data_IF_180460600708
#
_entry.id   IF_180460600708
#
_cell.length_a   1.000
_cell.length_b   1.000
_cell.length_c   1.000
_cell.angle_alpha   90.00
_cell.angle_beta   90.00
_cell.angle_gamma   90.00
#
_symmetry.space_group_name_H-M   'P 1'
#
loop_
_entity.id
_entity.type
_entity.pdbx_description
1 polymer ?
#
# COMPACT_ATOMS: atom_id res chain seq x y z
N UNK A 1 -38.70 -51.06 38.10
CA UNK A 1 -38.39 -50.91 36.95
C UNK A 1 -38.17 -49.65 36.19
N UNK A 2 -39.29 -49.08 35.75
CA UNK A 2 -39.11 -47.67 35.26
C UNK A 2 -38.60 -46.52 35.79
N UNK A 3 -38.77 -46.24 37.39
CA UNK A 3 -37.51 -45.50 37.65
C UNK A 3 -36.06 -45.58 37.18
N UNK A 4 -36.15 -46.20 37.34
CA UNK A 4 -34.18 -46.91 37.00
C UNK A 4 -34.09 -46.31 35.27
N UNK A 5 -35.16 -47.05 34.55
CA UNK A 5 -35.09 -46.74 33.28
C UNK A 5 -34.97 -45.27 32.77
N UNK A 6 -35.73 -44.38 33.82
CA UNK A 6 -36.15 -43.14 33.71
C UNK A 6 -34.42 -42.39 33.74
N UNK A 7 -33.99 -43.31 35.02
CA UNK A 7 -32.51 -41.96 35.66
C UNK A 7 -31.45 -43.01 34.62
N UNK A 8 -31.93 -43.98 33.94
CA UNK A 8 -30.38 -44.30 33.05
C UNK A 8 -30.88 -43.23 31.44
N UNK A 9 -31.97 -43.27 31.35
CA UNK A 9 -32.04 -42.16 30.11
C UNK A 9 -31.92 -40.79 30.25
N UNK A 10 -31.73 -39.95 31.21
CA UNK A 10 -30.89 -39.19 32.04
C UNK A 10 -29.58 -38.70 31.93
N UNK A 11 -29.22 -39.95 32.47
CA UNK A 11 -27.43 -40.07 32.47
C UNK A 11 -27.01 -39.65 31.23
N UNK A 12 -28.24 -40.72 29.89
CA UNK A 12 -27.21 -40.38 28.08
C UNK A 12 -27.52 -39.19 28.21
N UNK A 13 -28.29 -37.77 28.71
CA UNK A 13 -28.83 -36.87 27.75
C UNK A 13 -27.78 -35.88 28.46
N UNK A 14 -27.61 -36.03 29.41
CA UNK A 14 -26.35 -35.06 30.42
C UNK A 14 -24.72 -35.23 29.37
N UNK A 15 -24.66 -36.14 29.28
CA UNK A 15 -23.84 -36.88 28.28
C UNK A 15 -23.51 -35.81 27.03
N UNK A 16 -24.22 -35.63 26.25
CA UNK A 16 -24.13 -35.48 24.93
C UNK A 16 -24.58 -34.30 24.79
N UNK A 17 -24.15 -33.23 25.62
CA UNK A 17 -23.86 -31.40 25.56
C UNK A 17 -22.67 -30.58 25.75
N UNK A 18 -21.86 -32.09 24.83
CA UNK A 18 -20.24 -31.75 24.53
C UNK A 18 -20.04 -30.59 23.63
N UNK A 19 -21.13 -30.30 22.66
CA UNK A 19 -20.89 -29.68 21.56
C UNK A 19 -21.79 -28.21 22.00
N UNK A 20 -22.21 -28.08 22.74
CA UNK A 20 -22.70 -26.84 22.92
C UNK A 20 -21.77 -25.40 23.28
N UNK A 21 -20.56 -25.76 23.85
CA UNK A 21 -20.24 -24.94 23.86
C UNK A 21 -19.36 -24.00 22.78
N UNK A 22 -19.15 -24.78 21.65
CA UNK A 22 -18.97 -24.52 20.51
C UNK A 22 -19.79 -23.48 19.71
N UNK A 23 -20.90 -23.56 20.09
CA UNK A 23 -22.58 -22.93 19.84
C UNK A 23 -22.58 -21.87 20.45
N UNK A 24 -22.17 -21.70 21.68
CA UNK A 24 -22.45 -20.31 23.23
C UNK A 24 -21.31 -19.54 22.93
N UNK A 25 -19.84 -20.63 22.79
CA UNK A 25 -19.13 -19.61 21.98
C UNK A 25 -18.93 -19.19 20.89
N UNK A 26 -19.21 -17.92 20.91
CA UNK A 26 -18.78 -17.09 19.36
C UNK A 26 -17.20 -17.54 19.02
N UNK A 27 -17.30 -18.52 18.47
CA UNK A 27 -15.62 -18.88 18.01
C UNK A 27 -15.89 -17.89 16.43
N UNK A 28 -14.67 -17.20 16.55
CA UNK A 28 -14.61 -16.12 15.04
C UNK A 28 -13.75 -17.42 14.42
N UNK A 29 -14.74 -17.73 13.22
CA UNK A 29 -14.06 -18.61 12.44
C UNK A 29 -12.43 -18.39 12.11
N UNK A 30 -11.43 -19.05 11.90
CA UNK A 30 -9.87 -18.32 11.73
C UNK A 30 -9.81 -18.07 10.40
N UNK A 31 -11.07 -18.49 9.19
CA UNK A 31 -10.67 -17.72 7.77
C UNK A 31 -11.36 -16.08 7.49
N UNK A 32 -11.09 -15.37 8.36
CA UNK A 32 -10.93 -14.01 7.82
C UNK A 32 -10.47 -13.77 6.41
N UNK A 33 -10.93 -13.14 5.53
CA UNK A 33 -10.04 -12.72 3.97
C UNK A 33 -8.96 -11.85 4.81
N UNK A 34 -8.22 -11.41 5.38
CA UNK A 34 -7.27 -11.31 5.68
C UNK A 34 -6.08 -11.34 4.75
N UNK A 35 -5.56 -10.42 4.16
CA UNK A 35 -4.80 -10.29 3.13
C UNK A 35 -3.11 -10.23 3.34
N UNK A 36 -2.82 -11.17 3.38
CA UNK A 36 -1.51 -11.32 4.43
C UNK A 36 -0.35 -10.45 3.44
N UNK A 37 0.00 -9.09 3.84
CA UNK A 37 0.43 -8.24 3.06
C UNK A 37 2.11 -8.77 3.57
N UNK A 38 2.50 -9.41 3.23
CA UNK A 38 4.13 -9.84 3.35
C UNK A 38 5.33 -8.57 2.56
N UNK A 39 6.01 -8.33 3.34
CA UNK A 39 6.61 -7.16 2.57
C UNK A 39 7.91 -7.64 1.91
N UNK A 40 7.69 -7.90 0.73
CA UNK A 40 8.89 -8.32 0.37
C UNK A 40 10.45 -6.89 0.37
N UNK A 41 11.56 -7.83 0.40
CA UNK A 41 13.01 -7.06 -0.24
C UNK A 41 12.75 -6.68 -1.24
N UNK A 42 13.39 -4.88 -1.46
CA UNK A 42 13.31 -4.74 -3.14
C UNK A 42 14.83 -5.69 -3.80
N UNK A 43 14.36 -5.56 -4.86
CA UNK A 43 15.12 -6.68 -5.79
C UNK A 43 16.64 -6.25 -6.05
N UNK A 44 16.85 -5.17 -5.93
CA UNK A 44 18.17 -4.32 -5.35
C UNK A 44 18.25 -3.05 -4.81
N UNK A 45 19.02 -2.92 -3.43
CA UNK A 45 19.66 -1.94 -3.05
C UNK A 45 20.68 -1.24 -3.72
N UNK A 46 20.31 0.39 -3.27
CA UNK A 46 21.97 1.14 -4.09
C UNK A 46 23.07 -0.10 -3.42
N UNK A 47 23.89 0.79 -3.81
CA UNK A 47 25.47 0.07 -3.23
C UNK A 47 25.48 1.04 -1.36
N UNK A 48 25.04 1.88 -1.51
CA UNK A 48 25.41 2.71 -0.68
C UNK A 48 24.35 3.10 0.41
N UNK A 49 22.92 2.23 0.61
CA UNK A 49 21.63 2.26 0.79
C UNK A 49 21.35 2.95 2.37
N UNK A 50 22.79 2.07 3.18
CA UNK A 50 22.98 2.25 4.90
C UNK A 50 23.81 3.20 5.44
N UNK A 51 24.14 3.92 4.01
CA UNK A 51 24.87 5.39 4.48
C UNK A 51 24.31 6.48 4.68
N UNK A 52 24.42 6.87 6.01
CA UNK A 52 24.42 8.35 6.20
C UNK A 52 25.28 9.56 6.53
N UNK A 53 25.29 10.86 5.40
CA UNK A 53 26.10 11.64 5.36
C UNK A 53 26.57 11.74 6.72
N UNK A 54 28.24 12.09 7.10
CA UNK A 54 29.02 12.23 8.08
C UNK A 54 27.97 13.79 8.80
N UNK A 55 27.72 13.87 10.06
CA UNK A 55 26.90 15.07 10.86
C UNK A 55 28.12 16.35 10.35
N UNK A 56 28.10 17.31 9.66
CA UNK A 56 28.61 18.77 9.69
C UNK A 56 30.06 18.53 8.49
N UNK A 57 30.00 17.45 7.39
CA UNK A 57 30.10 17.64 6.15
C UNK A 57 29.47 18.48 5.33
N UNK A 58 29.86 19.89 5.17
CA UNK A 58 29.32 20.30 3.80
C UNK A 58 29.90 19.24 2.81
N UNK A 59 29.02 18.83 2.42
CA UNK A 59 28.88 17.91 1.10
C UNK A 59 29.52 19.45 -0.07
N UNK A 60 30.92 18.73 0.06
CA UNK A 60 32.00 19.63 -0.93
C UNK A 60 31.42 18.99 -2.43
N UNK A 61 30.16 19.58 -2.87
CA UNK A 61 29.96 19.91 -4.03
C UNK A 61 31.50 19.56 -5.18
N UNK A 62 31.99 18.42 -5.09
CA UNK A 62 33.06 18.45 -6.40
C UNK A 62 32.63 19.62 -7.36
N UNK A 63 32.43 20.71 -7.38
CA UNK A 63 32.68 21.48 -8.40
C UNK A 63 33.36 20.64 -9.61
N UNK A 64 33.06 19.42 -10.43
CA UNK A 64 33.56 19.17 -11.30
C UNK A 64 33.03 20.16 -12.56
N UNK A 65 34.05 20.51 -13.09
CA UNK A 65 33.89 22.17 -14.10
C UNK A 65 33.70 21.85 -15.03
N UNK A 66 32.09 21.13 -15.47
CA UNK A 66 31.60 20.63 -16.19
C UNK A 66 30.53 22.05 -16.43
N UNK A 67 30.35 23.08 -15.81
CA UNK A 67 29.82 24.07 -15.85
C UNK A 67 29.44 25.12 -17.26
N UNK A 68 30.77 24.34 -18.07
CA UNK A 68 30.97 25.21 -19.14
C UNK A 68 30.51 24.02 -20.03
N UNK A 69 29.87 23.23 -20.02
CA UNK A 69 28.91 22.58 -21.02
C UNK A 69 27.74 23.01 -21.39
N UNK A 70 27.00 22.99 -19.96
CA UNK A 70 25.58 23.38 -19.66
C UNK A 70 25.18 25.05 -20.42
N UNK A 71 26.62 26.20 -19.98
CA UNK A 71 25.96 27.52 -20.33
C UNK A 71 26.73 27.30 -21.72
N UNK A 72 27.58 26.29 -22.76
CA UNK A 72 27.55 26.73 -24.04
C UNK A 72 26.03 26.30 -24.94
N UNK A 73 25.19 25.23 -24.47
CA UNK A 73 24.32 24.75 -24.83
C UNK A 73 23.05 25.64 -24.32
N UNK A 74 23.26 26.44 -23.38
CA UNK A 74 22.03 27.38 -23.02
C UNK A 74 22.28 29.04 -23.76
N UNK A 75 23.25 29.07 -24.20
CA UNK A 75 23.33 30.66 -24.83
C UNK A 75 23.12 30.23 -26.34
N UNK A 76 22.63 29.11 -26.91
CA UNK A 76 22.36 29.40 -28.30
C UNK A 76 20.96 29.14 -28.52
N UNK A 77 20.21 28.93 -27.76
CA UNK A 77 18.51 29.69 -28.49
C UNK A 77 18.31 30.69 -27.89
N UNK A 78 18.11 31.54 -28.74
CA UNK A 78 16.94 32.52 -28.18
C UNK A 78 15.66 31.99 -28.33
N UNK A 79 14.98 31.66 -27.30
CA UNK A 79 14.05 30.91 -26.93
C UNK A 79 12.71 32.03 -27.13
N UNK A 80 12.21 31.94 -28.42
CA UNK A 80 11.30 32.34 -29.10
C UNK A 80 10.56 31.83 -28.16
N UNK A 81 9.50 32.48 -27.10
CA UNK A 81 8.47 31.42 -26.64
C UNK A 81 6.87 32.42 -27.58
N UNK A 82 7.09 31.64 -28.03
CA UNK A 82 5.75 31.20 -29.19
C UNK A 82 4.87 30.38 -28.58
N UNK A 83 4.09 31.76 -27.78
CA UNK A 83 3.15 30.78 -26.39
C UNK A 83 1.80 30.84 -27.47
N UNK A 84 1.90 29.52 -27.88
CA UNK A 84 0.56 29.40 -28.67
C UNK A 84 -0.08 29.11 -27.74
N UNK A 85 -1.54 29.81 -26.96
CA UNK A 85 -2.66 29.27 -27.08
C UNK A 85 -3.00 28.41 -27.63
N UNK A 86 -3.32 27.06 -27.53
CA UNK A 86 -3.82 26.45 -28.29
C UNK A 86 -5.72 26.44 -27.38
N UNK A 87 -6.49 27.25 -27.69
CA UNK A 87 -7.65 26.90 -27.49
C UNK A 87 -8.27 25.83 -28.17
N UNK A 88 -7.62 24.72 -27.80
CA UNK A 88 -8.52 23.26 -28.49
C UNK A 88 -9.77 22.94 -27.34
N UNK A 89 -10.56 22.55 -27.75
CA UNK A 89 -11.78 21.80 -27.57
C UNK A 89 -11.85 20.47 -26.50
N UNK A 90 -12.38 20.79 -24.98
CA UNK A 90 -11.34 19.47 -24.31
C UNK A 90 -11.62 18.25 -24.89
N UNK A 91 -10.67 17.34 -24.45
CA UNK A 91 -10.89 15.84 -24.89
C UNK A 91 -12.00 15.48 -23.73
N UNK A 92 -12.76 13.80 -24.43
CA UNK A 92 -13.45 13.87 -24.06
C UNK A 92 -12.72 13.20 -22.62
N UNK A 93 -12.17 12.99 -22.06
CA UNK A 93 -11.83 12.51 -20.65
C UNK A 93 -11.48 13.67 -20.15
N UNK A 94 -11.12 14.99 -20.56
CA UNK A 94 -11.19 16.54 -19.74
C UNK A 94 -12.35 16.78 -19.42
N UNK A 95 -13.40 16.37 -20.59
CA UNK A 95 -14.89 16.85 -20.51
C UNK A 95 -15.47 15.78 -18.79
N UNK A 96 -14.86 14.73 -18.97
CA UNK A 96 -15.00 13.75 -17.80
C UNK A 96 -14.86 13.86 -16.62
N UNK A 97 -13.49 14.67 -16.58
CA UNK A 97 -12.76 15.21 -15.37
C UNK A 97 -13.41 16.57 -14.81
N UNK A 98 -13.54 17.18 -15.29
CA UNK A 98 -14.53 19.10 -15.17
C UNK A 98 -15.82 18.70 -14.74
N UNK A 99 -16.62 17.71 -15.22
CA UNK A 99 -18.13 17.11 -15.06
C UNK A 99 -17.90 16.62 -13.44
N UNK A 100 -16.60 15.55 -13.19
CA UNK A 100 -16.42 15.36 -11.55
C UNK A 100 -16.27 16.58 -10.91
N UNK A 101 -15.16 17.14 -11.37
CA UNK A 101 -15.13 18.53 -10.05
C UNK A 101 -16.21 19.64 -10.12
N UNK A 102 -17.35 19.64 -10.44
CA UNK A 102 -18.17 20.59 -10.91
C UNK A 102 -19.76 20.34 -9.92
#
# INVERSE_FOLDING_TARGET
>A
MKKYSLLLTLFFILNACQSMEDALTLKKKNNSDEFLVEKKSPLVLPPNYGELPLPGEEISERKNSENNEIQVTLSNEEIKINQTIINSEPSSLEKSVLEKIK
#
